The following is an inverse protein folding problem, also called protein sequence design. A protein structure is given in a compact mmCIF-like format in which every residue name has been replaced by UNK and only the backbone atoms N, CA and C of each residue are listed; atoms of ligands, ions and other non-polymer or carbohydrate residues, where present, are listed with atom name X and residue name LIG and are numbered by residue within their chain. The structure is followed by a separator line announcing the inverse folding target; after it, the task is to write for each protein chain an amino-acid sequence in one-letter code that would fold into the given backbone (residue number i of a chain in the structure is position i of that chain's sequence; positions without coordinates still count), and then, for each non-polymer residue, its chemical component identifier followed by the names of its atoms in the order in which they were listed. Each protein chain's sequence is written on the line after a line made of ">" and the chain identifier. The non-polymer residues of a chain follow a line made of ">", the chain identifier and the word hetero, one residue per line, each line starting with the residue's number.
data_IF_000548480563
#
_entry.id   IF_000548480563
#
_cell.length_a   1.000
_cell.length_b   1.000
_cell.length_c   1.000
_cell.angle_alpha   90.00
_cell.angle_beta   90.00
_cell.angle_gamma   90.00
#
_symmetry.space_group_name_H-M   'P 1'
#
loop_
_entity.id
_entity.type
_entity.pdbx_description
1 polymer ?
#
# COMPACT_ATOMS: atom_id res chain seq x y z
N UNK A 1 14.89 21.60 59.88
CA UNK A 1 14.61 21.50 58.38
C UNK A 1 14.61 20.26 56.97
N UNK A 2 14.67 19.27 57.79
CA UNK A 2 14.51 17.83 57.09
C UNK A 2 13.47 17.19 56.32
N UNK A 3 12.16 17.75 56.71
CA UNK A 3 11.00 17.42 56.16
C UNK A 3 10.39 18.19 55.16
N UNK A 4 10.66 19.00 54.91
CA UNK A 4 10.62 19.82 53.60
C UNK A 4 10.95 19.54 52.14
N UNK A 5 12.48 19.17 52.67
CA UNK A 5 13.46 18.60 51.31
C UNK A 5 12.99 17.53 50.61
N UNK A 6 12.83 16.44 52.09
CA UNK A 6 12.27 14.82 51.49
C UNK A 6 10.81 15.29 50.63
N UNK A 7 9.48 15.94 51.06
CA UNK A 7 9.29 16.08 50.38
C UNK A 7 8.60 16.56 48.78
N UNK A 8 9.66 17.61 48.78
CA UNK A 8 10.19 18.14 46.93
C UNK A 8 10.97 17.01 46.30
N UNK A 9 11.74 16.40 46.86
CA UNK A 9 12.42 15.15 46.12
C UNK A 9 11.11 14.28 45.71
N UNK A 10 10.24 13.33 46.87
CA UNK A 10 9.38 12.84 46.27
C UNK A 10 8.24 13.02 45.04
N UNK A 11 8.20 14.53 45.15
CA UNK A 11 7.36 15.19 44.23
C UNK A 11 7.78 15.31 42.66
N UNK A 12 9.31 15.62 43.16
CA UNK A 12 10.05 15.88 41.78
C UNK A 12 9.93 14.09 41.20
N UNK A 13 10.54 12.77 41.78
CA UNK A 13 9.84 12.09 41.26
C UNK A 13 9.24 11.06 41.13
N UNK A 14 8.16 11.59 41.60
CA UNK A 14 6.50 11.08 41.10
C UNK A 14 6.36 12.13 39.65
N UNK A 15 6.54 12.99 39.11
CA UNK A 15 6.80 14.19 38.18
C UNK A 15 7.40 13.41 36.51
N UNK A 16 8.72 12.72 37.47
CA UNK A 16 9.18 12.16 36.34
C UNK A 16 8.75 11.17 35.92
N UNK A 17 8.28 9.62 36.99
CA UNK A 17 7.86 8.60 36.56
C UNK A 17 6.95 9.53 35.41
N UNK A 18 5.81 10.17 35.80
CA UNK A 18 4.78 10.31 34.87
C UNK A 18 4.97 10.76 33.64
N UNK A 19 6.22 11.54 33.51
CA UNK A 19 6.50 11.74 31.75
C UNK A 19 7.36 10.48 30.94
N UNK A 20 7.97 9.69 31.94
CA UNK A 20 8.51 8.41 31.21
C UNK A 20 7.17 7.59 30.78
N UNK A 21 5.79 7.44 31.58
CA UNK A 21 4.81 6.76 31.54
C UNK A 21 4.17 7.21 29.90
N UNK A 22 3.76 8.81 29.73
CA UNK A 22 3.53 9.52 28.55
C UNK A 22 4.55 9.07 27.54
N UNK A 23 5.88 9.05 27.77
CA UNK A 23 6.53 8.74 26.52
C UNK A 23 6.54 7.19 25.88
N UNK A 24 5.52 6.51 26.65
CA UNK A 24 5.56 5.13 26.27
C UNK A 24 4.84 4.75 25.17
N UNK A 25 3.57 5.57 24.89
CA UNK A 25 2.13 5.57 24.03
C UNK A 25 2.78 6.01 22.41
N UNK A 26 3.56 5.98 22.12
CA UNK A 26 4.29 6.38 20.62
C UNK A 26 3.88 5.60 20.08
N UNK A 27 3.04 4.25 19.61
CA UNK A 27 3.27 2.97 19.19
C UNK A 27 2.42 2.93 17.85
N UNK A 28 2.92 3.86 16.59
CA UNK A 28 2.13 3.69 15.48
C UNK A 28 2.49 2.57 14.89
N UNK A 29 1.64 1.99 14.82
CA UNK A 29 1.43 0.33 13.57
C UNK A 29 1.39 1.23 12.32
N UNK A 30 1.88 0.18 11.52
CA UNK A 30 2.09 -0.34 10.13
C UNK A 30 1.21 -1.34 9.69
N UNK A 31 0.35 -1.36 8.96
CA UNK A 31 -0.35 -2.40 8.49
C UNK A 31 -0.67 -2.60 6.88
N UNK A 32 0.61 -3.52 6.56
CA UNK A 32 0.21 -4.17 5.12
C UNK A 32 -0.93 -4.96 4.42
N UNK A 33 -1.75 -4.93 3.73
CA UNK A 33 -2.60 -5.33 3.16
C UNK A 33 -2.33 -6.01 1.43
N UNK A 34 -2.91 -7.02 1.04
CA UNK A 34 -3.15 -7.70 0.01
C UNK A 34 -1.59 -7.84 -0.16
N UNK A 35 -1.37 -8.00 -1.73
CA UNK A 35 0.04 -8.41 -1.93
C UNK A 35 0.97 -7.36 -1.80
N UNK A 36 1.99 -8.02 -1.24
CA UNK A 36 3.86 -7.33 -1.39
C UNK A 36 4.27 -7.69 -2.80
N UNK A 37 3.97 -6.14 -3.63
CA UNK A 37 4.82 -6.70 -4.62
C UNK A 37 6.25 -6.36 -4.54
N UNK A 38 6.96 -7.45 -5.04
CA UNK A 38 8.33 -7.07 -4.83
C UNK A 38 8.74 -6.63 -6.15
N UNK A 39 9.58 -5.05 -6.18
CA UNK A 39 9.69 -3.94 -7.59
C UNK A 39 10.90 -4.80 -8.33
N UNK A 40 11.49 -5.69 -7.84
CA UNK A 40 12.40 -6.87 -8.33
C UNK A 40 11.67 -8.13 -9.06
N UNK A 41 10.82 -8.64 -8.31
CA UNK A 41 9.63 -9.47 -9.06
C UNK A 41 9.27 -8.91 -10.26
N UNK A 42 9.37 -7.89 -10.28
CA UNK A 42 7.92 -7.35 -11.31
C UNK A 42 9.07 -6.65 -12.57
N UNK A 43 10.13 -6.65 -12.01
CA UNK A 43 11.33 -5.97 -13.23
C UNK A 43 11.58 -6.72 -14.27
N UNK A 44 11.42 -8.22 -13.39
CA UNK A 44 11.97 -9.37 -14.22
C UNK A 44 10.64 -9.86 -15.17
N UNK A 45 9.76 -9.14 -15.11
CA UNK A 45 7.98 -9.78 -16.30
C UNK A 45 8.85 -8.79 -17.29
N UNK A 46 9.01 -9.15 -18.44
CA UNK A 46 8.95 -8.98 -20.18
C UNK A 46 8.15 -9.12 -21.01
N UNK A 47 7.85 -8.26 -22.02
CA UNK A 47 6.86 -8.62 -23.44
C UNK A 47 7.50 -10.24 -23.64
N UNK A 48 6.44 -11.13 -23.79
CA UNK A 48 6.19 -12.35 -24.38
C UNK A 48 6.48 -13.15 -23.37
N UNK A 49 6.49 -13.09 -21.92
CA UNK A 49 6.61 -14.23 -21.36
C UNK A 49 4.87 -14.57 -20.88
N UNK A 50 4.92 -16.15 -20.84
CA UNK A 50 3.84 -16.64 -20.57
C UNK A 50 3.25 -16.43 -19.04
N UNK A 51 1.59 -16.45 -19.43
CA UNK A 51 1.07 -15.95 -18.25
C UNK A 51 1.53 -17.24 -17.11
N UNK A 52 2.01 -18.41 -17.26
CA UNK A 52 2.59 -19.06 -16.05
C UNK A 52 3.63 -18.94 -15.82
N UNK A 53 4.42 -18.20 -16.06
CA UNK A 53 5.83 -17.48 -15.84
C UNK A 53 5.85 -16.47 -15.39
N UNK A 54 4.67 -15.21 -15.27
CA UNK A 54 4.21 -15.04 -14.87
C UNK A 54 3.52 -15.27 -13.11
N UNK A 55 2.58 -16.29 -13.00
CA UNK A 55 2.06 -16.33 -12.39
C UNK A 55 2.93 -17.21 -11.11
N UNK A 56 4.35 -17.83 -11.87
CA UNK A 56 5.75 -18.08 -11.22
C UNK A 56 6.57 -17.14 -10.51
N UNK A 57 6.67 -15.83 -11.23
CA UNK A 57 7.49 -14.91 -10.62
C UNK A 57 6.88 -14.20 -9.90
N UNK A 58 5.51 -13.84 -9.60
CA UNK A 58 4.68 -12.97 -9.16
C UNK A 58 3.40 -13.66 -8.18
N UNK A 59 3.17 -14.82 -8.36
CA UNK A 59 2.40 -15.59 -7.72
C UNK A 59 0.66 -15.29 -8.15
N UNK A 60 -0.22 -15.75 -7.62
CA UNK A 60 -1.76 -15.21 -7.97
C UNK A 60 -1.80 -14.03 -7.53
N UNK A 61 -2.26 -13.67 -8.89
CA UNK A 61 -3.13 -11.87 -8.58
C UNK A 61 -4.65 -11.96 -7.77
N UNK A 62 -4.00 -10.84 -7.46
CA UNK A 62 -5.29 -10.27 -6.57
C UNK A 62 -6.93 -10.51 -7.15
N UNK A 63 -6.84 -9.76 -8.52
CA UNK A 63 -7.83 -10.03 -9.25
C UNK A 63 -7.53 -10.24 -11.07
N UNK A 64 -8.73 -10.65 -11.50
CA UNK A 64 -8.47 -10.67 -13.05
C UNK A 64 -9.54 -9.64 -13.37
N UNK A 65 -9.16 -9.25 -14.93
CA UNK A 65 -9.93 -8.62 -15.76
C UNK A 65 -10.08 -9.76 -17.27
N UNK A 66 -11.26 -9.90 -17.32
CA UNK A 66 -11.50 -10.59 -18.61
C UNK A 66 -12.23 -9.40 -20.05
N UNK A 67 -12.73 -8.20 -19.65
CA UNK A 67 -13.11 -7.12 -20.51
C UNK A 67 -11.89 -6.31 -20.93
N UNK A 68 -11.57 -6.69 -22.55
CA UNK A 68 -10.82 -6.09 -23.52
C UNK A 68 -9.57 -7.38 -23.37
N UNK A 69 -8.61 -6.78 -23.26
CA UNK A 69 -7.64 -7.88 -23.20
C UNK A 69 -7.54 -8.43 -21.99
N UNK A 70 -7.22 -9.90 -21.67
CA UNK A 70 -6.44 -10.09 -20.03
C UNK A 70 -5.63 -9.38 -19.35
N UNK A 71 -6.25 -9.38 -18.61
CA UNK A 71 -5.33 -8.25 -17.51
C UNK A 71 -5.56 -8.62 -16.09
N UNK A 72 -3.90 -9.03 -15.16
CA UNK A 72 -3.92 -9.20 -13.86
C UNK A 72 -3.35 -8.48 -13.44
N UNK A 73 -4.25 -8.21 -11.80
CA UNK A 73 -4.09 -7.14 -10.73
C UNK A 73 -3.58 -7.41 -9.59
N UNK A 74 -2.52 -6.90 -9.39
CA UNK A 74 -1.65 -7.09 -7.94
C UNK A 74 -1.86 -5.77 -6.91
N UNK A 75 -2.59 -5.97 -5.84
CA UNK A 75 -2.94 -4.66 -5.32
C UNK A 75 -2.06 -4.96 -3.85
N UNK A 76 -1.52 -3.59 -3.57
CA UNK A 76 -0.93 -3.73 -2.35
C UNK A 76 -1.07 -2.15 -1.48
N UNK A 77 -1.58 -2.30 -0.55
CA UNK A 77 -2.08 -1.32 0.01
C UNK A 77 -1.47 -1.28 1.19
N UNK A 78 -0.99 -0.29 1.81
CA UNK A 78 -0.12 0.32 3.04
C UNK A 78 -1.26 1.04 3.90
N UNK A 79 -1.40 1.19 5.04
CA UNK A 79 -2.12 1.76 5.88
C UNK A 79 -1.38 1.76 7.45
N UNK A 80 -1.40 3.45 8.11
CA UNK A 80 -0.81 3.38 9.30
C UNK A 80 -2.00 4.22 10.24
N UNK A 81 -1.73 3.66 11.08
CA UNK A 81 -2.64 3.78 12.58
C UNK A 81 -1.52 4.65 13.32
N UNK A 82 -1.94 5.85 13.50
CA UNK A 82 -0.80 6.73 14.70
C UNK A 82 -1.31 6.78 16.01
N UNK A 83 -2.19 6.54 16.49
CA UNK A 83 -2.90 5.64 17.73
C UNK A 83 -3.96 5.24 17.96
N UNK A 84 -3.99 3.96 18.56
CA UNK A 84 -4.94 3.05 18.45
C UNK A 84 -6.44 3.27 18.68
N UNK A 85 -6.78 4.60 18.88
CA UNK A 85 -8.44 4.59 18.61
C UNK A 85 -8.59 5.82 17.54
N UNK A 86 -7.18 6.61 16.74
CA UNK A 86 -7.90 6.64 15.58
C UNK A 86 -8.17 5.65 14.36
N UNK A 87 -8.71 5.93 13.70
CA UNK A 87 -8.95 5.31 11.92
C UNK A 87 -7.44 4.73 11.30
N UNK A 88 -6.93 3.88 10.86
CA UNK A 88 -6.04 3.91 10.12
C UNK A 88 -6.17 4.94 8.56
N UNK A 89 -5.03 5.43 8.76
CA UNK A 89 -5.06 6.43 7.21
C UNK A 89 -4.14 5.63 6.34
N UNK A 90 -4.90 5.12 5.02
CA UNK A 90 -4.07 4.99 3.69
C UNK A 90 -3.00 5.59 3.59
N UNK A 91 -1.71 5.55 3.77
CA UNK A 91 -0.52 5.63 3.22
C UNK A 91 0.13 5.84 1.66
N UNK A 92 0.12 4.16 1.63
CA UNK A 92 0.54 4.03 0.24
C UNK A 92 -0.57 3.32 -0.58
N UNK A 93 -0.73 3.34 -1.81
CA UNK A 93 -1.62 2.15 -2.48
C UNK A 93 -0.64 1.68 -3.98
N UNK A 94 -0.36 1.00 -4.39
CA UNK A 94 -0.05 0.54 -5.82
C UNK A 94 -1.16 -0.82 -6.39
N UNK A 95 -1.15 -0.84 -7.72
CA UNK A 95 -1.64 -1.50 -8.19
C UNK A 95 -0.81 -2.03 -9.52
N UNK A 96 -0.06 -3.32 -9.53
CA UNK A 96 0.64 -3.46 -10.41
C UNK A 96 -0.40 -4.54 -11.33
N UNK A 97 0.02 -3.90 -12.99
CA UNK A 97 -1.08 -4.56 -13.69
C UNK A 97 -0.26 -4.89 -14.60
N UNK A 98 -0.25 -6.46 -15.41
CA UNK A 98 0.58 -7.34 -16.44
C UNK A 98 -0.68 -7.58 -17.54
N UNK A 99 -0.73 -6.68 -18.89
CA UNK A 99 -1.58 -7.18 -19.94
C UNK A 99 -1.18 -8.19 -20.64
N UNK A 100 -1.81 -9.03 -20.86
CA UNK A 100 -1.72 -9.93 -22.01
C UNK A 100 -2.31 -10.10 -23.19
N UNK A 101 -1.89 -9.87 -24.63
CA UNK A 101 -2.29 -10.27 -25.80
C UNK A 101 -3.30 -11.95 -25.50
N UNK A 102 -3.93 -11.69 -26.74
CA UNK A 102 -5.12 -13.30 -27.09
C UNK A 102 -3.95 -14.39 -26.79
N UNK A 103 -3.23 -14.84 -26.97
CA UNK A 103 -2.17 -15.49 -27.04
C UNK A 103 -1.61 -16.37 -25.53
N UNK A 104 -1.78 -15.00 -24.48
CA UNK A 104 -1.53 -15.16 -22.87
C UNK A 104 -0.28 -14.78 -23.10
N UNK A 105 0.48 -13.78 -23.65
CA UNK A 105 1.85 -13.90 -23.54
C UNK A 105 1.85 -12.36 -23.07
N UNK A 106 3.08 -11.79 -22.08
CA UNK A 106 2.86 -10.44 -22.06
C UNK A 106 2.95 -9.54 -22.85
N UNK A 107 1.74 -8.41 -23.16
CA UNK A 107 1.64 -7.26 -24.09
C UNK A 107 3.17 -6.40 -23.03
N UNK A 108 2.52 -6.03 -21.77
CA UNK A 108 2.81 -4.68 -20.92
C UNK A 108 2.89 -5.21 -19.67
N UNK A 109 3.55 -4.09 -18.26
CA UNK A 109 3.17 -4.32 -17.34
C UNK A 109 3.51 -2.82 -17.18
N UNK A 110 1.82 -2.55 -16.02
CA UNK A 110 2.11 -1.21 -16.08
C UNK A 110 2.27 -0.73 -14.38
N UNK A 111 2.86 -0.26 -13.27
CA UNK A 111 2.92 0.41 -12.50
C UNK A 111 2.04 1.20 -11.67
N UNK A 112 0.66 1.41 -11.24
CA UNK A 112 0.01 2.39 -11.17
C UNK A 112 -0.48 2.78 -9.51
N UNK A 113 -0.34 3.96 -9.34
CA UNK A 113 -0.22 4.52 -8.10
C UNK A 113 -1.22 5.58 -7.56
N UNK A 114 -1.25 6.66 -6.63
CA UNK A 114 -1.49 7.67 -6.65
C UNK A 114 -0.93 8.75 -6.33
N UNK A 115 -0.91 9.90 -6.95
CA UNK A 115 0.08 10.65 -6.74
C UNK A 115 -0.82 12.37 -6.84
N UNK A 116 -1.07 13.27 -6.17
CA UNK A 116 -2.26 14.31 -6.00
C UNK A 116 -3.72 13.45 -6.21
N UNK A 117 -3.94 12.49 -5.47
CA UNK A 117 -5.13 12.12 -6.41
C UNK A 117 -5.85 11.64 -7.02
N UNK A 118 -4.65 11.40 -8.29
CA UNK A 118 -4.88 10.88 -9.48
C UNK A 118 -4.15 9.68 -9.76
N UNK A 119 -4.57 9.08 -10.62
CA UNK A 119 -4.00 8.06 -10.94
C UNK A 119 -2.64 8.02 -11.84
N UNK A 120 -1.80 7.30 -11.66
CA UNK A 120 -0.09 7.73 -12.09
C UNK A 120 0.71 6.34 -12.83
N UNK A 121 0.70 6.40 -14.09
CA UNK A 121 1.80 5.50 -13.96
C UNK A 121 3.25 5.08 -13.86
N UNK A 122 3.88 4.92 -12.54
CA UNK A 122 5.05 4.77 -12.46
C UNK A 122 6.06 4.39 -13.41
N UNK A 123 5.33 3.75 -14.67
CA UNK A 123 6.68 2.77 -15.53
C UNK A 123 6.80 3.87 -16.93
N UNK A 124 5.54 4.00 -17.02
CA UNK A 124 5.71 5.18 -18.13
C UNK A 124 5.93 6.73 -18.00
N UNK A 125 5.41 6.54 -16.57
CA UNK A 125 5.40 8.16 -15.94
C UNK A 125 4.48 9.22 -16.20
N UNK A 126 3.30 8.82 -16.71
CA UNK A 126 2.25 9.30 -17.32
C UNK A 126 1.13 9.09 -16.44
N UNK A 127 0.41 10.21 -16.83
CA UNK A 127 -1.50 10.10 -16.09
C UNK A 127 -2.20 9.28 -17.34
N UNK A 128 -2.28 8.38 -17.14
CA UNK A 128 -3.20 7.61 -18.16
C UNK A 128 -4.54 8.28 -18.75
N UNK A 129 -4.59 8.49 -20.25
CA UNK A 129 -5.52 9.46 -20.22
C UNK A 129 -6.32 9.08 -21.06
N UNK A 130 -7.82 8.31 -20.73
CA UNK A 130 -8.85 7.49 -20.97
C UNK A 130 -8.98 6.49 -22.19
N UNK A 131 -8.70 5.67 -21.61
CA UNK A 131 -9.01 3.75 -22.07
C UNK A 131 -10.07 3.39 -21.46
N UNK A 132 -10.60 1.73 -21.60
CA UNK A 132 -11.55 1.22 -20.90
C UNK A 132 -10.78 0.56 -19.71
N UNK A 133 -9.53 0.01 -19.77
CA UNK A 133 -8.57 -0.76 -18.59
C UNK A 133 -8.39 0.86 -18.01
N UNK A 134 -8.26 2.47 -18.09
CA UNK A 134 -8.11 3.48 -16.62
C UNK A 134 -9.14 3.59 -16.23
N UNK A 135 -10.43 3.26 -16.66
CA UNK A 135 -11.64 3.34 -15.73
C UNK A 135 -11.94 2.15 -15.00
N UNK A 136 -11.53 1.27 -15.00
CA UNK A 136 -11.46 -0.18 -14.24
C UNK A 136 -10.46 0.10 -13.07
N UNK A 137 -9.36 1.06 -13.02
CA UNK A 137 -8.11 0.90 -12.45
C UNK A 137 -8.71 2.11 -11.35
N UNK A 138 -9.36 3.04 -11.85
CA UNK A 138 -9.65 4.38 -11.65
C UNK A 138 -11.24 4.01 -10.32
N UNK A 139 -11.72 2.85 -10.77
CA UNK A 139 -12.71 2.49 -9.88
C UNK A 139 -12.02 1.18 -8.86
N UNK A 140 -10.60 0.67 -9.03
CA UNK A 140 -10.27 -0.22 -8.47
C UNK A 140 -9.44 0.79 -7.03
N UNK A 141 -9.03 2.22 -7.07
CA UNK A 141 -8.64 2.85 -6.18
C UNK A 141 -9.82 3.19 -5.44
N UNK A 142 -11.09 3.69 -6.14
CA UNK A 142 -12.19 4.48 -5.65
C UNK A 142 -12.76 3.15 -4.44
N UNK A 143 -12.43 1.87 -4.98
CA UNK A 143 -13.29 0.68 -4.14
C UNK A 143 -12.32 0.59 -2.80
N UNK A 144 -10.58 0.73 -3.12
CA UNK A 144 -9.83 0.40 -1.85
C UNK A 144 -10.07 1.01 -1.12
N UNK A 145 -10.08 2.96 -1.19
CA UNK A 145 -10.46 3.82 -0.41
C UNK A 145 -11.68 3.88 0.72
N UNK A 146 -12.46 2.57 0.24
CA UNK A 146 -13.85 2.51 0.77
C UNK A 146 -14.14 1.58 1.77
N UNK A 147 -13.23 0.54 1.76
CA UNK A 147 -13.17 -1.11 2.72
C UNK A 147 -12.81 -0.41 4.21
N UNK A 148 -13.84 -0.68 4.67
CA UNK A 148 -14.31 -0.58 6.39
C UNK A 148 -13.12 -1.32 6.63
N UNK A 149 -12.45 -0.59 7.88
CA UNK A 149 -11.73 -0.86 8.80
C UNK A 149 -12.50 -1.77 9.99
#
# INVERSE_FOLDING_TARGET
>A
MTRRTTTTLVRLAAAAAIGVLAAACNIGENFQHGYIVDEQAVARIRPGMSADQVLQTLGTPSTVSTVGNKSWYYISQGTRRRVQFLNPTTTDQRVTAVYFNQGLRVERVALYGLEDGKVFDFITRTTPAGGGDQNFVSQLFRGLGRWPV
#
